data_IF_152295678245
#
_entry.id   IF_152295678245
#
_cell.length_a   1.000
_cell.length_b   1.000
_cell.length_c   1.000
_cell.angle_alpha   90.00
_cell.angle_beta   90.00
_cell.angle_gamma   90.00
#
_symmetry.space_group_name_H-M   'P 1'
#
loop_
_entity.id
_entity.type
_entity.pdbx_description
1 polymer ?
#
# COMPACT_ATOMS: atom_id res chain seq x y z
N UNK A 1 30.80 78.78 42.77
CA UNK A 1 30.95 78.70 41.81
C UNK A 1 30.36 76.90 41.02
N UNK A 2 31.11 76.17 42.12
CA UNK A 2 31.42 74.67 41.74
C UNK A 2 29.75 74.06 41.61
N UNK A 3 29.05 74.55 42.00
CA UNK A 3 27.35 73.77 42.10
C UNK A 3 26.86 74.10 40.74
N UNK A 4 26.91 74.83 40.71
CA UNK A 4 26.06 74.96 38.89
C UNK A 4 26.62 74.21 37.90
N UNK A 5 28.01 74.11 37.82
CA UNK A 5 29.02 73.53 36.92
C UNK A 5 28.10 71.54 37.39
N UNK A 6 27.93 71.20 38.18
CA UNK A 6 27.37 70.10 38.99
C UNK A 6 26.80 69.53 38.19
N UNK A 7 25.41 70.28 38.60
CA UNK A 7 24.01 70.43 38.09
C UNK A 7 24.08 70.37 36.29
N UNK A 8 24.74 71.01 35.95
CA UNK A 8 24.68 71.38 34.25
C UNK A 8 25.36 69.80 33.44
N UNK A 9 26.52 69.45 34.19
CA UNK A 9 26.78 67.93 33.72
C UNK A 9 25.85 66.93 33.99
N UNK A 10 25.04 66.88 35.44
CA UNK A 10 24.62 65.99 35.51
C UNK A 10 23.22 65.92 34.50
N UNK A 11 22.46 67.04 34.36
CA UNK A 11 21.92 66.97 33.25
C UNK A 11 22.20 67.08 31.75
N UNK A 12 23.29 66.96 31.47
CA UNK A 12 24.18 66.35 30.03
C UNK A 12 23.90 64.78 29.74
N UNK A 13 24.03 64.36 31.09
CA UNK A 13 24.94 62.84 31.74
C UNK A 13 23.11 62.50 31.21
N UNK A 14 21.94 63.15 31.65
CA UNK A 14 20.85 62.26 31.98
C UNK A 14 20.19 62.35 30.39
N UNK A 15 20.13 63.80 29.66
CA UNK A 15 19.82 63.27 28.48
C UNK A 15 20.51 62.61 27.31
N UNK A 16 21.83 62.76 27.87
CA UNK A 16 21.91 61.42 26.84
C UNK A 16 21.74 60.11 26.85
N UNK A 17 21.36 59.38 28.69
CA UNK A 17 20.98 58.44 28.87
C UNK A 17 19.33 57.98 28.08
N UNK A 18 18.57 59.17 28.18
CA UNK A 18 17.42 59.12 27.82
C UNK A 18 17.58 58.99 26.60
N UNK A 19 18.28 59.45 25.57
CA UNK A 19 18.29 59.43 23.90
C UNK A 19 19.03 58.19 23.57
N UNK A 20 19.87 57.39 24.74
CA UNK A 20 19.86 55.54 24.38
C UNK A 20 18.78 54.86 24.50
N UNK A 21 18.43 55.41 26.09
CA UNK A 21 16.80 54.77 26.20
C UNK A 21 15.94 54.12 24.83
N UNK A 22 15.76 55.53 24.33
CA UNK A 22 14.78 55.93 23.35
C UNK A 22 15.26 55.15 21.88
N UNK A 23 16.64 55.24 21.75
CA UNK A 23 16.99 54.45 20.88
C UNK A 23 17.14 52.61 21.17
N UNK A 24 17.21 52.29 22.22
CA UNK A 24 17.10 50.94 22.72
C UNK A 24 16.15 50.81 22.76
N UNK A 25 14.85 51.48 22.77
CA UNK A 25 13.02 51.11 22.74
C UNK A 25 12.78 51.36 21.35
N UNK A 26 13.02 51.77 20.78
CA UNK A 26 12.98 51.62 19.35
C UNK A 26 13.71 50.54 18.51
N UNK A 27 15.00 50.08 18.97
CA UNK A 27 15.47 48.84 18.55
C UNK A 27 14.96 47.35 18.76
N UNK A 28 14.31 47.50 19.98
CA UNK A 28 13.28 46.29 20.72
C UNK A 28 12.13 46.36 20.26
N UNK A 29 11.31 47.40 19.72
CA UNK A 29 10.39 47.65 19.12
C UNK A 29 10.50 46.78 17.85
N UNK A 30 11.42 47.15 17.00
CA UNK A 30 11.92 46.67 15.53
C UNK A 30 12.02 45.45 15.37
N UNK A 31 12.79 44.83 16.77
CA UNK A 31 13.13 43.66 16.75
C UNK A 31 11.89 42.33 17.30
N UNK A 32 10.98 43.04 17.30
CA UNK A 32 9.51 42.74 18.02
C UNK A 32 8.95 42.55 16.94
N UNK A 33 8.89 43.56 15.77
CA UNK A 33 8.48 43.29 14.74
C UNK A 33 8.54 42.64 13.96
N UNK A 34 9.89 41.90 13.50
CA UNK A 34 10.73 40.99 12.43
C UNK A 34 10.95 39.65 13.36
N UNK A 35 10.94 39.61 14.45
CA UNK A 35 10.16 38.36 15.21
C UNK A 35 8.74 37.78 14.65
N UNK A 36 7.73 38.96 15.00
CA UNK A 36 6.35 38.53 14.77
C UNK A 36 6.17 38.08 13.07
N UNK A 37 6.70 39.17 12.24
CA UNK A 37 7.09 38.64 10.84
C UNK A 37 7.56 37.57 10.38
N UNK A 38 8.75 36.76 11.24
CA UNK A 38 9.32 35.51 11.15
C UNK A 38 8.50 34.13 11.64
N UNK A 39 7.90 34.44 12.67
CA UNK A 39 6.92 33.66 13.37
C UNK A 39 5.81 33.19 12.24
N UNK A 40 5.06 34.22 11.64
CA UNK A 40 4.33 34.34 10.67
C UNK A 40 4.45 33.36 9.42
N UNK A 41 5.82 33.64 9.04
CA UNK A 41 6.78 32.96 7.76
C UNK A 41 6.59 31.64 8.58
N UNK A 42 7.27 31.45 9.59
CA UNK A 42 7.37 30.17 9.91
C UNK A 42 6.00 28.98 9.98
N UNK A 43 4.68 29.69 10.37
CA UNK A 43 3.25 29.31 10.04
C UNK A 43 2.81 28.95 9.04
N UNK A 44 3.27 29.87 7.79
CA UNK A 44 3.06 29.82 6.39
C UNK A 44 3.81 28.33 5.88
N UNK A 45 4.86 28.24 6.21
CA UNK A 45 5.84 27.25 5.73
C UNK A 45 5.82 25.76 6.77
N UNK A 46 4.83 26.09 7.79
CA UNK A 46 4.74 24.91 8.77
C UNK A 46 3.15 24.16 8.14
N UNK A 47 2.41 25.32 7.41
CA UNK A 47 1.17 25.04 6.39
C UNK A 47 1.64 24.59 5.12
N UNK A 48 2.75 24.66 4.55
CA UNK A 48 3.26 24.28 3.43
C UNK A 48 3.77 23.00 3.56
N UNK A 49 4.32 22.84 4.35
CA UNK A 49 5.02 21.60 4.69
C UNK A 49 4.12 20.32 5.00
N UNK A 50 2.98 20.51 5.66
CA UNK A 50 1.63 19.88 5.86
C UNK A 50 1.07 19.35 4.79
N UNK A 51 0.57 20.29 3.50
CA UNK A 51 -0.15 20.49 2.66
C UNK A 51 0.88 19.60 1.41
N UNK A 52 2.25 19.39 1.62
CA UNK A 52 3.02 17.98 0.76
C UNK A 52 3.43 17.21 1.38
N UNK A 53 2.96 16.60 2.85
CA UNK A 53 3.00 15.56 3.15
C UNK A 53 1.81 14.64 2.81
N UNK A 54 0.50 15.24 2.69
CA UNK A 54 -0.63 14.91 2.47
C UNK A 54 -0.63 14.77 0.68
N UNK A 55 0.42 15.60 -0.02
CA UNK A 55 0.01 14.99 -1.28
C UNK A 55 0.89 14.07 -1.49
N UNK A 56 1.83 14.02 -0.86
CA UNK A 56 3.25 12.65 -0.89
C UNK A 56 2.42 11.66 -0.45
N UNK A 57 1.88 11.54 0.76
CA UNK A 57 1.03 10.50 1.02
C UNK A 57 -0.16 9.70 -0.08
N UNK A 58 -0.75 10.87 -0.67
CA UNK A 58 -1.81 10.45 -1.87
C UNK A 58 -1.18 9.84 -3.30
N UNK A 59 0.37 10.88 -3.17
CA UNK A 59 1.22 9.49 -4.74
C UNK A 59 1.72 8.27 -4.45
N UNK A 60 2.08 8.33 -2.70
CA UNK A 60 2.14 7.13 -2.63
C UNK A 60 1.10 6.05 -2.48
N UNK A 61 0.42 6.66 -2.23
CA UNK A 61 -1.51 5.50 -2.53
C UNK A 61 -1.20 4.78 -3.58
N UNK A 62 -1.38 5.99 -4.86
CA UNK A 62 -1.69 5.89 -6.07
C UNK A 62 -0.52 4.99 -6.91
N UNK A 63 0.44 5.07 -6.52
CA UNK A 63 1.37 4.45 -6.93
C UNK A 63 1.49 2.80 -6.33
N UNK A 64 1.52 2.65 -5.35
CA UNK A 64 0.89 0.97 -4.67
C UNK A 64 -0.26 0.53 -5.18
N UNK A 65 -1.28 1.21 -5.68
CA UNK A 65 -2.34 0.81 -6.32
C UNK A 65 -1.92 0.36 -7.80
N UNK A 66 -1.28 1.15 -8.58
CA UNK A 66 -0.66 0.91 -10.25
C UNK A 66 0.40 0.09 -10.22
N UNK A 67 0.89 -0.06 -9.22
CA UNK A 67 2.13 -1.60 -8.99
C UNK A 67 1.46 -2.43 -8.97
N UNK A 68 0.45 -2.46 -7.82
CA UNK A 68 -0.43 -4.11 -7.79
C UNK A 68 -0.88 -4.29 -9.45
N UNK A 69 -2.13 -2.89 -10.02
CA UNK A 69 -2.62 -3.58 -11.39
C UNK A 69 -1.61 -4.11 -12.06
N UNK A 70 -0.54 -3.53 -12.25
CA UNK A 70 0.37 -3.95 -13.15
C UNK A 70 1.34 -5.31 -12.79
N UNK A 71 1.43 -5.36 -11.55
CA UNK A 71 1.91 -7.30 -11.04
C UNK A 71 0.96 -8.14 -11.46
N UNK A 72 -0.34 -8.06 -11.20
CA UNK A 72 -1.79 -8.61 -11.72
C UNK A 72 -1.32 -9.11 -13.08
N UNK A 73 -1.54 -7.98 -13.88
CA UNK A 73 -1.15 -7.81 -15.44
C UNK A 73 -0.41 -8.82 -15.85
N UNK A 74 0.94 -8.70 -15.46
CA UNK A 74 2.27 -9.09 -15.40
C UNK A 74 2.26 -11.03 -15.42
N UNK A 75 1.22 -10.72 -14.47
CA UNK A 75 1.43 -12.61 -13.71
C UNK A 75 0.10 -13.48 -14.52
N UNK A 76 -0.88 -12.50 -14.84
CA UNK A 76 -1.95 -12.97 -16.21
C UNK A 76 -1.04 -13.00 -17.64
N UNK A 77 -0.66 -12.16 -18.16
CA UNK A 77 0.45 -12.15 -19.27
C UNK A 77 1.31 -13.13 -19.04
N UNK A 78 1.93 -13.37 -18.49
CA UNK A 78 3.02 -14.82 -18.58
C UNK A 78 2.77 -15.47 -17.38
N UNK A 79 1.67 -15.63 -17.29
CA UNK A 79 0.79 -16.87 -16.75
C UNK A 79 2.12 -18.35 -17.06
N UNK A 80 2.07 -18.68 -18.21
CA UNK A 80 3.01 -19.67 -18.34
C UNK A 80 4.41 -19.79 -17.99
N UNK A 81 5.20 -18.73 -17.58
CA UNK A 81 6.31 -18.65 -16.88
C UNK A 81 6.71 -18.79 -15.14
N UNK A 82 5.25 -18.42 -15.05
CA UNK A 82 5.58 -18.06 -13.53
C UNK A 82 4.91 -19.41 -13.08
N UNK A 83 3.80 -20.41 -13.66
CA UNK A 83 3.04 -21.29 -12.89
C UNK A 83 3.04 -22.81 -13.67
N UNK A 84 4.28 -23.03 -14.74
CA UNK A 84 4.57 -24.38 -15.55
C UNK A 84 5.62 -25.39 -14.80
N UNK A 85 5.70 -24.71 -13.14
CA UNK A 85 5.95 -25.76 -11.89
C UNK A 85 5.17 -25.94 -11.67
N UNK A 86 3.72 -25.99 -11.50
CA UNK A 86 2.24 -26.61 -10.99
C UNK A 86 1.89 -27.11 -12.23
N UNK A 87 1.18 -26.48 -13.28
CA UNK A 87 0.24 -27.17 -13.88
C UNK A 87 0.87 -27.18 -15.94
N UNK A 88 1.15 -27.78 -16.63
CA UNK A 88 0.85 -27.84 -18.36
C UNK A 88 -0.16 -27.51 -19.05
N UNK A 89 0.44 -26.91 -20.24
CA UNK A 89 -0.93 -26.68 -20.93
C UNK A 89 -1.54 -25.71 -20.33
N UNK A 90 -0.96 -24.58 -19.97
CA UNK A 90 -1.43 -23.42 -19.01
C UNK A 90 -2.41 -22.68 -20.21
N UNK A 91 -3.27 -22.25 -19.92
CA UNK A 91 -4.50 -20.77 -20.37
C UNK A 91 -5.20 -20.49 -19.19
N UNK A 92 -4.95 -18.94 -19.09
CA UNK A 92 -5.58 -18.41 -18.59
C UNK A 92 -7.33 -18.43 -18.95
N UNK A 93 -8.23 -18.58 -17.54
CA UNK A 93 -9.50 -18.44 -17.70
C UNK A 93 -9.92 -16.89 -18.24
N UNK A 94 -10.59 -16.60 -19.22
CA UNK A 94 -11.13 -14.76 -19.30
C UNK A 94 -11.87 -14.42 -17.80
N UNK A 95 -11.76 -13.27 -17.96
CA UNK A 95 -12.65 -12.91 -16.63
C UNK A 95 -14.39 -12.98 -16.97
N UNK A 96 -14.67 -13.28 -18.28
CA UNK A 96 -15.96 -13.49 -18.44
C UNK A 96 -16.63 -14.57 -18.23
N UNK A 97 -15.41 -15.44 -18.47
CA UNK A 97 -15.50 -17.01 -18.17
C UNK A 97 -16.37 -17.39 -16.77
N UNK A 98 -15.07 -16.59 -15.91
CA UNK A 98 -15.24 -16.82 -14.69
C UNK A 98 -16.64 -16.84 -14.14
N UNK A 99 -17.24 -15.31 -14.76
CA UNK A 99 -18.65 -14.28 -14.05
C UNK A 99 -19.04 -15.59 -14.56
N UNK A 100 -19.35 -15.89 -15.73
CA UNK A 100 -20.29 -17.07 -15.86
C UNK A 100 -19.95 -18.20 -14.95
N UNK A 101 -19.10 -18.78 -14.72
CA UNK A 101 -19.17 -20.04 -13.57
C UNK A 101 -19.53 -19.42 -12.48
N UNK A 102 -19.64 -18.06 -12.05
CA UNK A 102 -19.80 -17.82 -10.51
C UNK A 102 -21.09 -17.32 -10.59
N UNK A 103 -21.72 -17.21 -11.72
CA UNK A 103 -23.11 -16.83 -11.86
C UNK A 103 -23.68 -18.05 -11.82
N UNK A 104 -23.83 -19.24 -12.89
CA UNK A 104 -24.53 -20.32 -12.83
C UNK A 104 -24.72 -20.80 -11.08
N UNK A 105 -22.91 -21.11 -11.09
CA UNK A 105 -23.47 -21.44 -9.48
C UNK A 105 -24.03 -20.94 -8.48
N UNK A 106 -24.38 -19.69 -8.54
CA UNK A 106 -24.88 -18.92 -8.06
C UNK A 106 -26.86 -19.57 -8.34
N UNK A 107 -26.86 -19.80 -9.14
CA UNK A 107 -28.53 -19.66 -9.64
C UNK A 107 -28.71 -20.97 -9.29
N UNK A 108 -27.60 -22.08 -8.79
CA UNK A 108 -28.00 -23.69 -8.93
C UNK A 108 -28.16 -23.71 -7.04
N UNK A 109 -27.65 -22.31 -7.13
CA UNK A 109 -27.93 -22.81 -5.15
C UNK A 109 -26.29 -23.14 -4.49
N UNK A 110 -25.44 -23.85 -5.34
CA UNK A 110 -23.87 -24.41 -4.83
C UNK A 110 -23.02 -22.98 -4.43
N UNK A 111 -23.41 -21.63 -5.38
CA UNK A 111 -22.92 -20.25 -3.89
C UNK A 111 -24.22 -19.65 -3.92
N UNK A 112 -23.33 -19.25 -2.64
CA UNK A 112 -24.62 -17.83 -1.98
C UNK A 112 -23.93 -17.06 -2.84
N UNK A 113 -24.75 -16.01 -2.79
CA UNK A 113 -24.27 -14.09 -3.23
C UNK A 113 -23.29 -13.95 -2.93
N UNK A 114 -23.20 -13.93 -1.94
CA UNK A 114 -21.95 -13.90 -0.97
C UNK A 114 -20.70 -14.03 -1.07
N UNK A 115 -20.76 -15.41 -1.49
CA UNK A 115 -19.69 -16.19 -2.31
C UNK A 115 -19.64 -15.83 -3.30
N UNK A 116 -20.37 -15.76 -4.39
CA UNK A 116 -20.37 -15.06 -5.88
C UNK A 116 -19.75 -13.77 -5.82
N UNK A 117 -20.03 -12.36 -4.80
CA UNK A 117 -19.06 -11.51 -5.11
C UNK A 117 -17.94 -11.56 -4.53
N UNK A 118 -17.20 -12.66 -3.66
CA UNK A 118 -16.08 -12.88 -3.05
C UNK A 118 -15.27 -13.80 -4.14
N UNK A 119 -15.63 -14.85 -4.51
CA UNK A 119 -15.39 -15.22 -6.39
C UNK A 119 -14.80 -14.32 -7.19
N UNK A 120 -15.64 -13.59 -7.63
CA UNK A 120 -15.68 -12.87 -8.75
C UNK A 120 -14.14 -11.58 -8.46
N UNK A 121 -13.76 -11.66 -6.98
CA UNK A 121 -12.50 -10.30 -6.66
C UNK A 121 -11.31 -11.58 -6.68
N UNK A 122 -11.03 -12.79 -7.27
CA UNK A 122 -9.87 -13.54 -7.97
C UNK A 122 -9.26 -12.82 -8.92
N UNK A 123 -7.96 -12.31 -8.57
CA UNK A 123 -7.19 -11.66 -9.32
C UNK A 123 -6.64 -12.39 -10.57
N UNK A 124 -6.53 -13.66 -10.80
CA UNK A 124 -5.88 -15.06 -11.66
C UNK A 124 -6.72 -16.24 -11.29
N UNK A 125 -7.46 -17.02 -12.30
CA UNK A 125 -7.59 -18.22 -12.63
C UNK A 125 -6.97 -18.89 -13.77
N UNK A 126 -6.46 -19.96 -13.80
CA UNK A 126 -5.75 -20.74 -15.09
C UNK A 126 -6.08 -21.97 -14.75
N UNK A 127 -6.41 -22.54 -16.02
CA UNK A 127 -6.55 -24.12 -16.30
C UNK A 127 -5.54 -24.70 -17.18
N UNK A 128 -5.04 -25.90 -16.69
CA UNK A 128 -4.11 -26.73 -17.09
C UNK A 128 -4.10 -28.28 -16.63
N UNK A 129 -3.20 -29.31 -17.05
CA UNK A 129 -3.06 -30.33 -16.86
C UNK A 129 -2.18 -30.21 -15.45
N UNK A 130 -2.08 -31.13 -14.80
CA UNK A 130 -1.31 -31.60 -13.12
C UNK A 130 0.01 -32.53 -13.70
N UNK A 131 0.85 -31.60 -13.73
CA UNK A 131 2.18 -32.62 -14.49
C UNK A 131 2.36 -33.92 -14.23
N UNK A 132 2.06 -34.64 -12.84
CA UNK A 132 1.98 -35.30 -12.14
C UNK A 132 0.95 -36.29 -12.21
N UNK A 133 -0.27 -36.04 -12.45
CA UNK A 133 -1.61 -37.23 -12.74
C UNK A 133 -2.37 -36.92 -14.49
N UNK A 134 -1.88 -35.86 -14.91
CA UNK A 134 -2.69 -35.50 -16.50
C UNK A 134 -4.29 -35.53 -16.13
N UNK A 135 -4.64 -34.33 -14.95
CA UNK A 135 -5.83 -34.61 -14.63
C UNK A 135 -6.35 -33.04 -14.72
N UNK A 136 -6.88 -32.40 -15.90
CA UNK A 136 -7.48 -31.06 -15.51
C UNK A 136 -7.47 -30.55 -14.61
N UNK A 137 -6.47 -29.24 -14.21
CA UNK A 137 -7.03 -28.91 -12.58
C UNK A 137 -6.58 -27.39 -13.24
N UNK A 138 -7.44 -26.56 -11.98
CA UNK A 138 -7.32 -24.80 -12.39
C UNK A 138 -6.14 -25.30 -11.07
N UNK A 139 -5.78 -23.38 -11.13
CA UNK A 139 -5.39 -22.91 -10.00
C UNK A 139 -5.63 -21.42 -9.95
N UNK A 140 -6.30 -21.52 -9.03
CA UNK A 140 -7.03 -20.10 -8.49
C UNK A 140 -5.67 -19.04 -7.54
N UNK A 141 -5.06 -18.04 -8.12
CA UNK A 141 -4.18 -17.22 -7.76
C UNK A 141 -4.75 -15.97 -6.76
N UNK A 142 -4.07 -15.25 -5.83
CA UNK A 142 -4.06 -13.86 -5.51
C UNK A 142 -2.81 -13.30 -5.63
N UNK A 143 -2.61 -12.01 -6.20
CA UNK A 143 -1.64 -11.23 -6.47
C UNK A 143 -1.34 -9.84 -5.62
N UNK A 144 -0.18 -9.87 -5.27
CA UNK A 144 0.60 -9.29 -3.75
C UNK A 144 1.87 -8.49 -4.23
N UNK A 145 2.59 -7.49 -4.30
CA UNK A 145 3.90 -7.07 -3.94
C UNK A 145 3.88 -7.57 -3.20
N UNK A 146 3.81 -7.61 -1.81
CA UNK A 146 4.54 -8.29 -0.44
C UNK A 146 2.76 -9.18 -0.10
N UNK A 147 3.13 -10.73 -0.16
CA UNK A 147 1.91 -11.87 0.23
C UNK A 147 1.98 -11.99 1.71
N UNK A 148 0.58 -10.81 2.22
CA UNK A 148 0.24 -11.10 4.30
C UNK A 148 -0.72 -12.52 3.99
N UNK A 149 -0.83 -12.43 5.36
CA UNK A 149 -1.47 -13.67 5.87
C UNK A 149 -2.91 -13.86 4.97
N UNK A 150 -3.60 -12.62 5.11
CA UNK A 150 -5.02 -12.12 4.58
C UNK A 150 -4.76 -12.99 2.87
N UNK A 151 -3.94 -12.45 1.67
CA UNK A 151 -3.63 -12.94 0.71
C UNK A 151 -3.61 -14.53 0.61
N UNK A 152 -3.14 -15.28 1.91
CA UNK A 152 -3.46 -16.89 1.31
C UNK A 152 -4.42 -16.99 2.18
N UNK A 153 -5.50 -16.22 3.13
CA UNK A 153 -7.22 -16.85 3.60
C UNK A 153 -7.93 -16.69 2.30
N UNK A 154 -7.10 -16.00 1.41
CA UNK A 154 -8.23 -15.19 0.05
C UNK A 154 -8.02 -16.13 -0.92
N UNK A 155 -7.01 -16.61 -0.88
CA UNK A 155 -6.33 -17.76 -2.23
C UNK A 155 -7.07 -19.15 -1.34
N UNK A 156 -7.27 -19.46 -0.55
CA UNK A 156 -7.47 -20.67 -0.41
C UNK A 156 -9.37 -20.83 -0.07
N UNK A 157 -9.85 -19.76 0.35
CA UNK A 157 -11.57 -19.40 0.43
C UNK A 157 -12.06 -19.35 -0.92
N UNK A 158 -11.06 -19.04 -2.22
CA UNK A 158 -11.81 -18.56 -3.46
C UNK A 158 -11.35 -19.80 -4.25
N UNK A 159 -10.08 -20.74 -3.99
CA UNK A 159 -10.26 -21.80 -4.27
C UNK A 159 -11.03 -23.11 -4.53
N UNK A 160 -11.73 -22.69 -2.94
CA UNK A 160 -12.20 -23.58 -2.81
C UNK A 160 -14.08 -23.33 -3.15
N UNK A 161 -14.21 -22.04 -3.20
CA UNK A 161 -15.50 -21.51 -3.96
C UNK A 161 -15.60 -21.89 -5.02
N UNK A 162 -14.40 -21.98 -6.04
CA UNK A 162 -14.25 -21.90 -7.25
C UNK A 162 -14.39 -23.48 -8.05
N UNK A 163 -13.69 -24.28 -6.83
CA UNK A 163 -13.45 -25.84 -7.13
C UNK A 163 -15.26 -26.09 -6.40
N UNK A 164 -15.94 -25.90 -5.54
CA UNK A 164 -17.39 -26.17 -6.22
C UNK A 164 -18.08 -25.56 -6.91
N UNK A 165 -17.70 -24.70 -7.60
CA UNK A 165 -18.75 -23.84 -8.70
C UNK A 165 -18.67 -24.69 -10.46
N UNK A 166 -17.63 -25.07 -10.47
CA UNK A 166 -16.91 -25.65 -11.70
C UNK A 166 -16.45 -27.14 -11.88
N UNK A 167 -16.84 -28.01 -10.59
CA UNK A 167 -16.74 -29.26 -9.92
C UNK A 167 -15.48 -30.06 -10.60
N UNK A 168 -14.23 -28.95 -10.91
CA UNK A 168 -13.11 -30.09 -11.23
C UNK A 168 -12.25 -29.39 -9.91
N UNK A 169 -10.88 -29.83 -9.61
CA UNK A 169 -9.86 -29.22 -8.81
C UNK A 169 -9.74 -28.32 -9.12
N UNK A 170 -8.94 -27.71 -7.82
CA UNK A 170 -8.78 -25.80 -7.87
C UNK A 170 -7.64 -26.01 -6.84
N UNK A 171 -6.24 -26.12 -7.28
CA UNK A 171 -5.35 -25.79 -6.57
C UNK A 171 -5.23 -24.11 -5.97
N UNK A 172 -5.31 -23.75 -4.81
CA UNK A 172 -5.11 -22.26 -4.37
C UNK A 172 -3.50 -21.84 -4.37
N UNK A 173 -3.28 -20.92 -4.68
CA UNK A 173 -1.45 -20.08 -4.68
C UNK A 173 -1.85 -18.64 -4.19
N UNK A 174 -0.47 -18.25 -3.82
CA UNK A 174 -0.13 -16.52 -3.73
C UNK A 174 0.66 -16.37 -4.62
N UNK A 175 0.63 -15.28 -5.35
CA UNK A 175 1.81 -14.85 -6.30
C UNK A 175 2.33 -13.60 -5.90
N UNK A 176 3.95 -13.19 -5.58
CA UNK A 176 4.30 -11.72 -5.06
C UNK A 176 5.78 -11.75 -5.28
N UNK A 177 6.46 -10.86 -4.90
CA UNK A 177 7.25 -10.81 -5.37
C UNK A 177 8.19 -11.23 -4.06
N UNK A 178 7.72 -10.93 -2.50
CA UNK A 178 7.68 -11.29 -1.49
C UNK A 178 6.69 -11.85 -0.59
N UNK A 179 6.96 -12.27 0.27
CA UNK A 179 5.74 -12.87 1.42
C UNK A 179 6.27 -12.67 2.86
N UNK A 180 5.43 -12.55 3.94
CA UNK A 180 5.76 -12.14 5.09
C UNK A 180 5.70 -13.85 5.62
N UNK A 181 6.58 -13.79 6.74
CA UNK A 181 6.94 -14.69 7.63
C UNK A 181 5.61 -15.54 8.27
N UNK A 182 4.50 -15.05 8.66
CA UNK A 182 3.35 -15.41 9.46
C UNK A 182 2.30 -15.77 8.26
N UNK A 183 2.50 -14.86 6.97
CA UNK A 183 1.50 -15.49 5.66
C UNK A 183 2.63 -16.87 5.17
N UNK A 184 3.77 -17.38 5.18
CA UNK A 184 4.79 -18.43 4.71
C UNK A 184 4.32 -19.51 5.50
N UNK A 185 3.92 -18.96 7.03
CA UNK A 185 3.74 -20.50 7.70
C UNK A 185 2.51 -20.97 7.61
N UNK A 186 1.45 -19.72 7.57
CA UNK A 186 -0.08 -19.86 7.23
C UNK A 186 -0.55 -20.64 5.61
N UNK A 187 0.34 -20.32 4.80
CA UNK A 187 0.37 -21.20 3.26
C UNK A 187 1.11 -22.61 3.44
N UNK A 188 1.85 -22.80 4.20
CA UNK A 188 1.75 -24.05 3.98
C UNK A 188 1.04 -25.00 5.10
N UNK A 189 0.59 -24.40 6.46
CA UNK A 189 -0.69 -25.01 6.87
C UNK A 189 -2.00 -25.00 5.79
N UNK A 190 -2.24 -24.38 5.51
CA UNK A 190 -3.35 -24.05 4.72
C UNK A 190 -2.92 -24.56 3.28
N UNK A 191 -2.11 -25.03 3.05
CA UNK A 191 -1.42 -26.36 1.91
C UNK A 191 -1.66 -25.23 0.23
N UNK A 192 -1.87 -23.69 0.43
CA UNK A 192 -1.49 -22.83 -0.72
C UNK A 192 0.06 -23.00 -1.08
N UNK A 193 -0.14 -23.06 -2.93
CA UNK A 193 1.13 -22.39 -3.47
C UNK A 193 1.77 -21.04 -3.45
N UNK A 194 3.08 -21.55 -3.26
CA UNK A 194 3.86 -20.15 -2.98
C UNK A 194 4.48 -19.42 -4.75
N UNK A 195 3.94 -18.95 -5.22
CA UNK A 195 5.03 -18.02 -6.86
C UNK A 195 5.45 -17.17 -6.36
N UNK A 196 6.72 -17.02 -5.52
CA UNK A 196 7.50 -15.72 -5.31
C UNK A 196 8.54 -16.20 -6.43
N UNK A 197 8.61 -14.30 -7.46
CA UNK A 197 10.09 -13.79 -8.03
C UNK A 197 9.90 -15.19 -8.93
N UNK A 198 8.84 -15.72 -9.81
CA UNK A 198 8.99 -16.46 -10.82
C UNK A 198 9.83 -18.02 -10.43
N UNK A 199 9.51 -18.10 -9.03
CA UNK A 199 9.97 -19.50 -8.58
C UNK A 199 8.44 -20.08 -7.91
N UNK A 200 8.08 -21.22 -8.46
CA UNK A 200 6.64 -22.14 -7.47
C UNK A 200 7.34 -23.12 -6.64
N UNK A 201 7.22 -23.20 -5.43
CA UNK A 201 6.99 -23.68 -4.29
C UNK A 201 5.87 -24.81 -3.46
N UNK A 202 6.09 -25.75 -3.70
CA UNK A 202 4.70 -26.73 -3.27
C UNK A 202 5.00 -26.29 -1.83
N UNK A 203 3.57 -26.52 -1.30
CA UNK A 203 2.99 -26.48 0.23
C UNK A 203 3.54 -27.94 1.02
N UNK A 204 4.19 -28.35 1.92
CA UNK A 204 4.64 -29.45 2.57
C UNK A 204 3.93 -30.76 2.24
N UNK A 205 4.11 -31.41 2.19
CA UNK A 205 3.36 -32.85 1.79
C UNK A 205 2.40 -33.79 2.43
#
# INVERSE_FOLDING_TARGET
MPVIFRWQAASQEETVLEARVDRLEAALQRLAEALEQLAARMDQLAAHVDRLAVRVDRIEQRLAWLSGDALERRYRERAHSYFQGILTQIRVVPPDEMARVAFQAERQGILSRAEHEELLRADLVIHGLRSDQDVGTYLLAEVSMVVDKGDVERAARRAALYERAVGLPVIPAVAGEQILPDAESEAKAARVWRVLDGRAEAPPA
#
